data_IF_598905480421
#
_entry.id   IF_598905480421
#
_cell.length_a   1.000
_cell.length_b   1.000
_cell.length_c   1.000
_cell.angle_alpha   90.00
_cell.angle_beta   90.00
_cell.angle_gamma   90.00
#
_symmetry.space_group_name_H-M   'P 1'
#
loop_
_entity.id
_entity.type
_entity.pdbx_description
1 polymer ?
#
# COMPACT_ATOMS: atom_id res chain seq x y z
N UNK A 1 5.41 23.36 8.15
CA UNK A 1 4.76 21.70 8.07
C UNK A 1 5.30 20.90 8.95
N UNK A 2 4.71 20.05 9.59
CA UNK A 2 5.41 19.21 10.67
C UNK A 2 6.02 17.55 10.19
N UNK A 3 6.71 16.95 10.37
CA UNK A 3 7.09 15.63 10.57
C UNK A 3 6.32 14.84 9.63
N UNK A 4 4.92 14.87 9.97
CA UNK A 4 3.56 13.98 9.55
C UNK A 4 2.94 14.18 8.71
N UNK A 5 3.76 15.15 7.41
CA UNK A 5 2.52 15.67 6.82
C UNK A 5 3.82 15.40 4.93
N UNK A 6 4.56 14.86 5.52
CA UNK A 6 5.63 13.85 4.53
C UNK A 6 5.23 12.11 4.18
N UNK A 7 4.64 12.25 3.03
CA UNK A 7 4.82 10.72 2.63
C UNK A 7 6.02 10.59 1.73
N UNK A 8 6.56 9.65 2.75
CA UNK A 8 8.46 9.70 2.06
C UNK A 8 8.63 7.96 1.71
N UNK A 9 7.61 7.31 2.01
CA UNK A 9 8.14 5.93 1.46
C UNK A 9 7.55 5.28 0.37
N UNK A 10 6.74 5.79 -0.40
CA UNK A 10 6.28 5.32 -1.55
C UNK A 10 6.17 6.33 -3.13
N UNK A 11 6.91 7.20 -2.76
CA UNK A 11 7.14 8.33 -3.73
C UNK A 11 8.43 8.52 -4.02
N UNK A 12 7.99 8.25 -5.80
CA UNK A 12 9.70 8.05 -6.59
C UNK A 12 10.39 8.97 -5.93
N UNK A 13 11.73 8.96 -6.47
CA UNK A 13 12.80 9.85 -6.43
C UNK A 13 12.61 11.33 -7.35
N UNK A 14 12.02 11.06 -8.64
CA UNK A 14 11.92 11.94 -9.51
C UNK A 14 10.83 12.14 -10.52
N UNK A 15 9.95 13.06 -10.28
CA UNK A 15 8.72 13.05 -11.47
C UNK A 15 8.77 12.26 -12.55
N UNK A 16 7.35 12.02 -13.46
CA UNK A 16 7.08 11.71 -14.64
C UNK A 16 8.13 12.74 -15.47
N UNK A 17 8.39 14.06 -15.10
CA UNK A 17 9.49 14.75 -16.22
C UNK A 17 10.36 14.81 -15.84
N UNK A 18 11.18 13.71 -14.96
CA UNK A 18 12.35 13.73 -14.68
C UNK A 18 13.12 14.56 -13.51
N UNK A 19 12.37 15.80 -13.13
CA UNK A 19 12.47 16.33 -11.97
C UNK A 19 13.19 15.68 -10.58
N UNK A 20 14.19 15.69 -10.05
CA UNK A 20 14.51 15.77 -8.82
C UNK A 20 13.32 15.76 -7.51
N UNK A 21 12.43 15.39 -6.95
CA UNK A 21 11.44 15.49 -5.94
C UNK A 21 11.67 16.08 -4.61
N UNK A 22 11.90 17.52 -4.40
CA UNK A 22 12.29 18.04 -2.82
C UNK A 22 11.09 17.69 -1.95
N UNK A 23 11.74 17.08 -0.76
CA UNK A 23 10.69 16.84 0.59
C UNK A 23 11.78 17.68 1.83
N UNK A 24 10.59 17.85 2.77
CA UNK A 24 11.21 18.35 3.95
C UNK A 24 10.77 19.58 4.45
N UNK A 25 11.28 19.67 5.79
CA UNK A 25 11.10 21.56 6.36
C UNK A 25 11.81 22.32 4.97
N UNK A 26 10.67 23.31 5.31
CA UNK A 26 10.89 24.69 4.11
C UNK A 26 11.20 24.07 3.02
N UNK A 27 10.13 22.98 2.41
CA UNK A 27 9.73 22.86 0.84
C UNK A 27 8.60 23.49 0.67
N UNK A 28 8.58 24.66 0.10
CA UNK A 28 7.44 24.70 -0.24
C UNK A 28 6.13 24.27 -1.60
N UNK A 29 4.63 24.15 -1.12
CA UNK A 29 4.08 23.36 -2.56
C UNK A 29 4.09 24.17 -3.51
N UNK A 30 3.61 22.68 -5.07
CA UNK A 30 2.86 23.65 -5.85
C UNK A 30 3.80 23.90 -7.00
N UNK A 31 5.45 23.72 -6.63
CA UNK A 31 6.14 23.28 -7.62
C UNK A 31 6.33 21.68 -8.38
N UNK A 32 6.70 21.54 -9.51
CA UNK A 32 6.48 20.32 -10.10
C UNK A 32 7.52 19.27 -9.62
N UNK A 33 9.07 19.34 -8.72
CA UNK A 33 9.90 19.11 -8.40
C UNK A 33 9.31 18.68 -6.76
N UNK A 34 8.21 19.31 -6.27
CA UNK A 34 8.00 19.33 -4.71
C UNK A 34 6.39 18.19 -4.62
N UNK A 35 6.70 17.37 -3.57
CA UNK A 35 5.68 16.25 -3.25
C UNK A 35 5.92 16.53 -1.77
N UNK A 36 4.50 16.85 -1.05
CA UNK A 36 4.32 17.03 0.22
C UNK A 36 2.46 16.53 0.51
N UNK A 37 2.39 15.78 1.28
CA UNK A 37 0.90 15.87 1.86
C UNK A 37 0.41 16.59 2.48
N UNK A 38 -0.37 17.28 2.77
CA UNK A 38 -1.18 18.24 2.93
C UNK A 38 -1.36 18.12 4.90
N UNK A 39 -1.28 17.22 5.06
CA UNK A 39 -1.46 16.96 6.96
C UNK A 39 -2.87 17.07 7.26
N UNK A 40 -2.44 16.19 8.45
CA UNK A 40 -3.95 15.67 9.72
C UNK A 40 -4.93 16.83 9.63
N UNK A 41 -4.38 18.53 9.83
CA UNK A 41 -5.13 19.43 10.24
C UNK A 41 -5.95 19.84 8.68
N UNK A 42 -5.36 20.00 7.49
CA UNK A 42 -5.40 19.85 6.29
C UNK A 42 -6.41 19.82 5.69
N UNK A 43 -6.28 17.62 6.00
CA UNK A 43 -7.37 16.76 6.33
C UNK A 43 -8.70 16.96 6.43
N UNK A 44 -8.65 17.38 7.83
CA UNK A 44 -9.82 17.52 8.69
C UNK A 44 -10.72 18.97 7.73
N UNK A 45 -10.03 19.95 7.70
CA UNK A 45 -10.51 21.38 7.27
C UNK A 45 -11.25 20.51 6.01
N UNK A 46 -10.73 20.07 4.91
CA UNK A 46 -11.17 19.82 3.83
C UNK A 46 -12.66 18.83 4.19
N UNK A 47 -12.63 18.11 5.10
CA UNK A 47 -13.31 16.99 4.86
C UNK A 47 -14.85 18.42 5.70
N UNK A 48 -15.02 19.55 6.64
CA UNK A 48 -15.43 20.06 7.19
C UNK A 48 -17.18 20.02 6.59
N UNK A 49 -18.01 19.95 7.34
CA UNK A 49 -18.28 19.79 8.70
C UNK A 49 -17.81 18.51 9.21
N UNK A 50 -17.89 17.21 8.51
CA UNK A 50 -17.62 16.12 9.20
C UNK A 50 -16.41 15.54 9.77
N UNK A 51 -16.32 14.94 10.59
CA UNK A 51 -15.09 14.32 11.33
C UNK A 51 -14.27 13.33 10.46
N UNK A 52 -12.78 13.53 10.93
CA UNK A 52 -11.90 12.95 10.70
C UNK A 52 -11.48 13.03 9.03
N UNK A 53 -11.10 12.18 8.53
CA UNK A 53 -10.55 11.95 7.06
C UNK A 53 -10.06 10.55 6.33
N UNK A 54 -9.61 10.53 5.72
CA UNK A 54 -8.90 9.22 5.01
C UNK A 54 -8.06 8.22 6.03
N UNK A 55 -8.91 6.98 5.72
CA UNK A 55 -8.32 5.86 7.05
C UNK A 55 -9.09 5.83 8.30
N UNK A 56 -10.33 6.91 8.25
CA UNK A 56 -11.69 6.50 9.24
C UNK A 56 -12.44 6.34 8.93
N UNK A 57 -13.29 5.59 9.59
CA UNK A 57 -14.68 5.37 9.07
C UNK A 57 -15.83 6.08 9.28
N UNK A 58 -15.41 7.23 10.01
CA UNK A 58 -16.45 8.55 9.88
C UNK A 58 -16.56 9.00 9.25
N UNK A 59 -18.08 9.69 9.21
CA UNK A 59 -18.26 10.53 8.15
C UNK A 59 -17.08 10.96 6.99
N UNK A 60 -16.21 12.08 7.48
CA UNK A 60 -14.69 12.47 6.89
C UNK A 60 -14.06 11.84 6.08
N UNK A 61 -14.27 10.17 6.37
CA UNK A 61 -13.17 9.36 5.69
C UNK A 61 -14.03 8.68 4.69
N UNK A 62 -15.70 8.18 5.00
CA UNK A 62 -16.31 7.68 4.00
C UNK A 62 -17.62 8.14 3.29
N UNK A 63 -17.81 9.42 3.05
CA UNK A 63 -18.93 10.58 2.97
C UNK A 63 -18.44 11.09 1.42
N UNK A 64 -18.17 10.14 0.94
CA UNK A 64 -17.91 10.67 -0.92
C UNK A 64 -18.90 10.94 -1.29
N UNK A 65 -19.13 12.08 -2.61
CA UNK A 65 -20.19 11.89 -3.34
C UNK A 65 -19.55 10.80 -4.20
N UNK A 66 -20.58 10.42 -4.71
CA UNK A 66 -21.16 9.48 -6.14
C UNK A 66 -22.17 10.44 -6.80
N UNK A 67 -21.15 11.10 -8.01
CA UNK A 67 -21.58 11.57 -9.34
C UNK A 67 -21.59 10.85 -10.62
N UNK A 68 -23.26 10.72 -10.93
CA UNK A 68 -23.83 9.58 -11.92
C UNK A 68 -24.29 11.22 -13.56
N UNK A 69 -23.58 10.42 -14.47
CA UNK A 69 -23.50 11.74 -15.76
C UNK A 69 -24.62 10.01 -16.74
N UNK A 70 -26.07 10.39 -17.08
CA UNK A 70 -26.27 9.52 -18.28
C UNK A 70 -27.56 9.85 -18.83
N UNK A 71 -27.45 10.77 -19.84
CA UNK A 71 -28.28 11.79 -20.42
C UNK A 71 -29.70 10.80 -20.91
N UNK A 72 -29.75 9.57 -20.90
CA UNK A 72 -30.67 8.57 -21.63
C UNK A 72 -31.49 7.77 -20.33
N UNK A 73 -30.84 7.72 -19.10
CA UNK A 73 -30.54 6.98 -18.33
C UNK A 73 -31.41 7.04 -17.22
N UNK A 74 -30.67 8.43 -16.85
CA UNK A 74 -31.41 9.45 -15.37
C UNK A 74 -32.27 10.36 -15.55
N UNK A 75 -33.54 10.31 -14.53
CA UNK A 75 -34.11 10.91 -14.84
C UNK A 75 -34.70 12.38 -14.81
N UNK A 76 -35.12 13.73 -15.09
CA UNK A 76 -34.84 14.79 -15.10
C UNK A 76 -35.66 15.08 -13.86
N UNK A 77 -36.36 13.96 -13.18
CA UNK A 77 -37.49 14.94 -12.00
C UNK A 77 -37.79 13.73 -11.55
N UNK A 78 -37.75 13.47 -10.03
CA UNK A 78 -38.31 12.11 -9.40
C UNK A 78 -38.72 12.92 -7.60
N UNK A 79 -39.60 11.61 -7.14
CA UNK A 79 -39.64 11.93 -5.84
C UNK A 79 -38.50 12.23 -4.58
N UNK A 80 -37.73 11.36 -4.89
CA UNK A 80 -36.49 12.20 -4.14
C UNK A 80 -35.39 12.57 -4.49
N UNK A 81 -35.51 13.43 -5.44
CA UNK A 81 -34.45 14.14 -6.10
C UNK A 81 -34.94 15.56 -5.18
N UNK A 82 -33.68 16.17 -5.02
CA UNK A 82 -33.67 17.49 -4.48
C UNK A 82 -32.83 18.45 -5.89
N UNK A 83 -33.88 18.79 -6.66
CA UNK A 83 -33.50 19.90 -7.56
C UNK A 83 -32.66 21.08 -7.35
N UNK A 84 -31.01 21.09 -8.00
CA UNK A 84 -30.08 22.28 -7.88
C UNK A 84 -29.96 22.67 -9.37
N UNK A 85 -29.28 23.90 -9.41
CA UNK A 85 -28.95 24.72 -10.22
C UNK A 85 -28.00 24.01 -10.97
N UNK A 86 -27.13 22.84 -10.54
CA UNK A 86 -25.83 21.33 -11.06
C UNK A 86 -26.42 21.01 -11.24
N UNK A 87 -27.74 20.50 -11.19
CA UNK A 87 -27.88 19.21 -11.04
C UNK A 87 -29.16 18.56 -10.10
N UNK A 88 -29.73 17.40 -10.08
CA UNK A 88 -30.35 16.37 -8.60
C UNK A 88 -29.35 15.84 -7.91
N UNK A 89 -29.94 15.95 -6.71
CA UNK A 89 -29.56 15.38 -5.47
C UNK A 89 -29.76 13.88 -5.15
N UNK A 90 -29.61 13.23 -4.56
CA UNK A 90 -30.12 11.98 -3.75
C UNK A 90 -29.47 11.72 -2.93
N UNK A 91 -30.35 12.04 -1.64
CA UNK A 91 -29.61 11.71 -0.05
C UNK A 91 -29.49 10.93 0.80
N UNK A 92 -29.87 9.53 -0.04
CA UNK A 92 -29.63 7.90 0.54
C UNK A 92 -28.48 7.62 0.40
N UNK A 93 -27.90 7.14 1.43
CA UNK A 93 -26.62 6.54 1.65
C UNK A 93 -26.32 5.68 0.50
N UNK A 94 -25.32 5.42 -0.24
CA UNK A 94 -24.62 4.51 -0.62
C UNK A 94 -23.14 3.88 -1.06
N UNK A 95 -22.91 2.59 -1.26
CA UNK A 95 -21.61 2.28 -0.83
C UNK A 95 -20.86 1.95 -2.65
N UNK A 96 -19.72 1.44 -2.58
CA UNK A 96 -19.23 1.35 -3.26
C UNK A 96 -19.74 0.24 -4.73
N UNK A 97 -19.68 -0.89 -3.44
CA UNK A 97 -20.52 -2.48 -3.75
C UNK A 97 -21.89 -2.27 -4.41
N UNK A 98 -22.54 -1.13 -4.59
CA UNK A 98 -23.81 -0.43 -5.32
C UNK A 98 -23.35 -0.79 -7.18
N UNK A 99 -22.51 -0.46 -7.31
CA UNK A 99 -21.54 0.08 -8.52
C UNK A 99 -21.79 -1.00 -9.66
N UNK A 100 -21.31 -2.01 -9.15
CA UNK A 100 -21.60 -3.71 -9.51
C UNK A 100 -22.81 -3.77 -9.67
N UNK A 101 -23.89 -3.98 -8.63
CA UNK A 101 -25.03 -4.49 -9.06
C UNK A 101 -25.77 -3.16 -9.70
N UNK A 102 -25.32 -2.20 -9.64
CA UNK A 102 -26.46 -1.48 -10.97
C UNK A 102 -25.76 -2.07 -12.23
N UNK A 103 -24.80 -2.07 -12.69
CA UNK A 103 -24.34 -2.39 -13.91
C UNK A 103 -24.84 -3.94 -14.31
N UNK A 104 -25.35 -4.92 -13.31
CA UNK A 104 -25.81 -5.87 -13.85
C UNK A 104 -27.00 -6.19 -14.45
N UNK A 105 -27.85 -4.63 -12.88
CA UNK A 105 -29.24 -4.98 -13.63
C UNK A 105 -29.26 -3.88 -14.33
N UNK A 106 -28.46 -2.92 -14.87
CA UNK A 106 -28.66 -2.20 -15.92
C UNK A 106 -28.44 -3.09 -17.17
N UNK A 107 -27.81 -3.87 -17.23
CA UNK A 107 -27.37 -5.05 -18.60
C UNK A 107 -28.12 -6.01 -18.64
N UNK A 108 -29.12 -6.24 -17.44
CA UNK A 108 -30.18 -7.08 -17.97
C UNK A 108 -29.34 -8.63 -17.99
N UNK A 109 -27.89 -8.49 -17.27
CA UNK A 109 -27.68 -9.89 -17.59
C UNK A 109 -27.61 -10.65 -16.27
N UNK A 110 -27.46 -12.08 -15.83
CA UNK A 110 -27.50 -12.45 -14.54
C UNK A 110 -26.29 -12.07 -13.70
N UNK A 111 -25.59 -12.42 -13.16
CA UNK A 111 -24.52 -12.37 -12.20
C UNK A 111 -24.25 -13.96 -12.28
N UNK A 112 -22.87 -14.06 -12.76
CA UNK A 112 -22.70 -15.85 -13.07
C UNK A 112 -22.63 -15.15 -11.33
N UNK A 113 -22.52 -17.02 -11.03
CA UNK A 113 -22.65 -18.12 -9.27
C UNK A 113 -21.48 -18.43 -9.61
N UNK A 114 -20.88 -19.36 -10.74
CA UNK A 114 -19.61 -20.36 -10.61
C UNK A 114 -18.30 -19.27 -12.01
N UNK A 115 -17.04 -20.14 -11.64
CA UNK A 115 -16.11 -19.37 -13.07
C UNK A 115 -15.91 -20.81 -13.38
N UNK A 116 -15.86 -21.52 -13.80
CA UNK A 116 -15.63 -23.13 -14.15
C UNK A 116 -16.07 -23.93 -12.87
N UNK A 117 -15.17 -24.75 -11.97
CA UNK A 117 -15.93 -25.03 -10.35
C UNK A 117 -16.58 -24.45 -9.41
N UNK A 118 -15.38 -23.08 -9.45
CA UNK A 118 -15.28 -22.14 -8.55
C UNK A 118 -16.36 -21.00 -8.10
N UNK A 119 -16.98 -21.64 -7.08
CA UNK A 119 -18.02 -20.40 -6.85
C UNK A 119 -17.96 -19.14 -6.66
N UNK A 120 -18.70 -18.05 -6.79
CA UNK A 120 -18.07 -16.68 -7.02
C UNK A 120 -19.07 -16.22 -5.80
N UNK A 121 -18.36 -15.29 -5.42
CA UNK A 121 -19.03 -14.46 -4.31
C UNK A 121 -19.82 -13.80 -4.70
N UNK A 122 -21.25 -13.64 -3.73
CA UNK A 122 -22.67 -13.14 -4.44
C UNK A 122 -22.78 -11.80 -4.49
N UNK A 123 -22.99 -10.81 -5.05
CA UNK A 123 -23.42 -9.44 -4.95
C UNK A 123 -23.82 -8.90 -3.66
N UNK A 124 -23.28 -8.41 -2.75
CA UNK A 124 -23.88 -7.95 -1.28
C UNK A 124 -24.37 -6.25 -1.54
N UNK A 125 -24.30 -5.79 -3.06
CA UNK A 125 -24.59 -4.35 -3.16
C UNK A 125 -25.86 -4.74 -3.59
N UNK A 126 -26.87 -3.46 -3.79
CA UNK A 126 -27.90 -3.15 -4.44
C UNK A 126 -28.05 -1.95 -5.76
N UNK A 127 -29.09 -2.26 -6.70
CA UNK A 127 -28.99 -1.54 -7.75
C UNK A 127 -29.41 -0.06 -7.51
N UNK A 128 -28.50 0.37 -8.03
CA UNK A 128 -29.24 2.28 -7.95
C UNK A 128 -30.25 2.83 -8.84
N UNK A 129 -30.53 1.98 -9.67
CA UNK A 129 -31.37 2.06 -10.72
C UNK A 129 -32.49 2.95 -10.44
N UNK A 130 -32.94 2.76 -9.20
CA UNK A 130 -34.08 3.14 -8.75
C UNK A 130 -33.84 4.56 -8.27
N UNK A 131 -32.47 4.98 -7.97
CA UNK A 131 -32.17 6.66 -7.43
C UNK A 131 -31.93 6.99 -8.95
N UNK A 132 -31.37 6.73 -9.47
CA UNK A 132 -30.87 7.22 -11.20
C UNK A 132 -32.46 7.85 -11.45
N UNK A 133 -33.65 6.94 -11.77
CA UNK A 133 -35.10 7.33 -11.67
C UNK A 133 -35.39 8.23 -10.52
N UNK A 134 -35.55 8.51 -9.40
CA UNK A 134 -35.68 9.59 -8.39
C UNK A 134 -36.35 8.91 -7.51
N UNK A 135 -36.25 7.56 -6.92
CA UNK A 135 -36.90 7.06 -6.24
C UNK A 135 -36.24 6.65 -5.17
N UNK A 136 -37.23 6.21 -4.08
CA UNK A 136 -36.56 5.59 -2.88
C UNK A 136 -35.37 4.31 -3.29
N UNK A 137 -34.60 3.97 -2.78
CA UNK A 137 -33.84 2.84 -2.88
C UNK A 137 -34.09 1.64 -1.57
N UNK A 138 -34.35 0.52 -1.74
CA UNK A 138 -34.45 -0.45 -1.17
C UNK A 138 -33.73 -1.22 -0.31
N UNK A 139 -33.03 0.19 0.26
CA UNK A 139 -31.79 -0.51 1.24
C UNK A 139 -32.62 -1.07 2.66
N UNK A 140 -32.60 -2.26 3.00
CA UNK A 140 -32.80 -2.85 4.04
C UNK A 140 -31.93 -3.18 4.83
N UNK A 141 -30.42 -4.22 4.05
CA UNK A 141 -29.30 -4.12 4.46
C UNK A 141 -28.44 -3.05 4.93
N UNK A 142 -27.79 -3.54 6.21
CA UNK A 142 -26.55 -2.93 6.71
C UNK A 142 -25.64 -2.37 5.47
N UNK A 143 -25.12 -1.20 6.07
CA UNK A 143 -23.39 -1.07 4.99
C UNK A 143 -22.38 -0.88 5.90
N UNK A 144 -21.66 -2.34 5.94
CA UNK A 144 -20.63 -2.14 6.53
C UNK A 144 -18.99 -1.76 6.27
N UNK A 145 -18.49 -1.15 7.00
CA UNK A 145 -17.03 -0.80 7.06
C UNK A 145 -16.06 -0.95 7.49
N UNK A 146 -14.74 -1.26 7.26
CA UNK A 146 -13.38 -2.32 7.95
C UNK A 146 -12.41 -1.79 7.16
N UNK A 147 -11.44 -0.59 8.01
CA UNK A 147 -10.25 -0.16 7.34
C UNK A 147 -9.41 -0.07 8.44
N UNK A 148 -8.06 -1.12 8.48
CA UNK A 148 -7.13 -0.49 9.44
C UNK A 148 -7.57 -0.14 10.75
N UNK A 149 -8.79 -1.15 11.33
CA UNK A 149 -9.38 -2.15 12.42
C UNK A 149 -10.32 -0.76 13.19
N UNK A 150 -10.34 0.31 12.23
CA UNK A 150 -11.66 1.46 12.24
C UNK A 150 -12.82 0.25 11.65
N UNK A 151 -14.35 0.81 12.32
CA UNK A 151 -14.96 0.01 12.06
C UNK A 151 -16.58 0.82 12.01
N UNK A 152 -17.11 0.33 11.53
CA UNK A 152 -18.84 1.14 11.16
C UNK A 152 -19.89 0.39 10.97
N UNK A 153 -21.14 0.20 11.12
CA UNK A 153 -22.04 0.03 10.68
C UNK A 153 -23.36 1.23 10.06
N UNK A 154 -24.16 1.24 8.87
CA UNK A 154 -24.37 2.69 8.55
C UNK A 154 -26.01 1.31 8.70
N UNK A 155 -27.04 1.68 8.97
CA UNK A 155 -28.25 1.63 8.52
C UNK A 155 -29.15 2.23 9.34
N UNK A 156 -30.38 2.66 8.46
CA UNK A 156 -31.35 3.42 8.45
C UNK A 156 -31.01 4.85 9.04
N UNK A 157 -31.39 5.49 10.09
CA UNK A 157 -30.66 6.65 11.05
C UNK A 157 -29.39 6.77 11.59
N UNK A 158 -28.98 5.03 11.95
CA UNK A 158 -28.21 4.85 13.09
C UNK A 158 -26.82 4.48 12.22
N UNK A 159 -26.01 5.23 12.68
CA UNK A 159 -24.53 4.71 12.67
C UNK A 159 -24.27 4.29 13.89
N UNK A 160 -23.51 3.07 13.88
CA UNK A 160 -22.08 2.57 14.89
C UNK A 160 -20.96 2.98 14.60
N UNK A 161 -19.89 3.39 15.10
CA UNK A 161 -18.33 3.29 14.57
C UNK A 161 -17.28 3.05 15.71
N UNK A 162 -16.39 3.10 15.52
CA UNK A 162 -15.10 2.23 16.51
C UNK A 162 -13.81 3.01 15.66
N UNK A 163 -12.97 3.46 16.61
CA UNK A 163 -11.66 4.20 16.03
C UNK A 163 -10.70 2.91 16.34
N UNK A 164 -10.11 2.43 15.14
CA UNK A 164 -8.73 1.32 15.59
C UNK A 164 -9.12 0.28 16.11
N UNK A 165 -8.42 -0.43 16.47
CA UNK A 165 -8.79 -2.03 16.54
C UNK A 165 -9.72 -2.21 18.53
N UNK A 166 -8.79 -1.28 18.98
CA UNK A 166 -9.57 -1.60 20.01
C UNK A 166 -10.47 -0.57 20.93
N UNK A 167 -10.86 0.50 19.90
CA UNK A 167 -11.38 1.78 20.15
C UNK A 167 -13.23 1.34 20.69
N UNK A 168 -13.70 2.27 21.64
CA UNK A 168 -14.70 1.96 22.23
C UNK A 168 -15.57 2.34 20.92
N UNK A 169 -17.02 1.83 20.87
CA UNK A 169 -18.12 1.87 19.92
C UNK A 169 -18.71 3.18 20.60
N UNK A 170 -19.51 3.58 19.20
CA UNK A 170 -19.71 5.19 19.33
C UNK A 170 -21.33 5.14 18.38
N UNK A 171 -22.16 5.27 18.88
CA UNK A 171 -23.24 5.56 18.12
C UNK A 171 -24.11 6.69 17.94
N UNK A 172 -24.72 6.59 16.54
CA UNK A 172 -24.95 8.59 16.18
C UNK A 172 -25.91 8.69 15.86
N UNK A 173 -27.08 9.05 15.46
CA UNK A 173 -28.31 9.33 14.65
C UNK A 173 -28.07 10.51 13.37
N UNK A 174 -28.04 9.75 12.42
CA UNK A 174 -27.20 10.59 11.18
C UNK A 174 -28.35 11.29 10.41
N UNK A 175 -30.03 11.36 10.93
CA UNK A 175 -30.35 12.41 10.54
C UNK A 175 -30.16 13.83 10.99
N UNK A 176 -30.00 13.22 12.38
CA UNK A 176 -30.07 14.45 13.42
C UNK A 176 -28.16 15.03 13.49
N UNK A 177 -27.87 14.50 13.47
CA UNK A 177 -26.59 14.39 13.88
C UNK A 177 -25.33 13.90 12.80
N UNK A 178 -25.08 14.75 11.24
CA UNK A 178 -23.92 13.71 10.45
C UNK A 178 -22.69 14.50 10.22
N UNK A 179 -22.37 15.19 11.63
CA UNK A 179 -20.91 15.53 12.10
C UNK A 179 -20.62 14.44 13.12
N UNK A 180 -21.63 14.08 13.77
CA UNK A 180 -21.25 13.15 14.98
C UNK A 180 -20.81 13.45 15.72
N UNK A 181 -21.19 14.34 16.36
CA UNK A 181 -20.81 15.10 17.73
C UNK A 181 -21.36 14.35 18.98
N UNK A 182 -22.42 13.91 18.75
CA UNK A 182 -23.69 13.47 19.86
C UNK A 182 -23.27 12.01 20.38
N UNK A 183 -22.81 11.16 20.88
CA UNK A 183 -22.70 9.97 20.99
C UNK A 183 -23.63 9.44 21.78
N UNK A 184 -24.69 8.35 21.24
CA UNK A 184 -26.38 7.99 22.05
C UNK A 184 -25.46 6.95 22.46
N UNK A 185 -24.60 6.16 22.48
CA UNK A 185 -24.34 4.56 22.88
C UNK A 185 -24.77 4.52 24.22
N UNK A 186 -25.10 5.71 25.16
CA UNK A 186 -25.57 5.56 26.59
C UNK A 186 -26.74 5.55 26.49
N UNK A 187 -27.36 6.04 25.94
CA UNK A 187 -28.29 6.23 25.79
C UNK A 187 -29.79 5.35 25.12
N UNK A 188 -28.94 4.91 24.03
CA UNK A 188 -29.65 3.60 22.80
C UNK A 188 -28.80 2.95 22.96
N UNK A 189 -28.62 1.91 24.25
CA UNK A 189 -27.85 0.68 24.41
C UNK A 189 -28.44 -0.65 23.39
N UNK A 190 -30.20 -0.64 23.35
CA UNK A 190 -30.49 -1.49 22.80
C UNK A 190 -29.84 -1.52 20.89
N UNK A 191 -30.37 -0.62 20.61
CA UNK A 191 -29.56 -0.30 19.29
C UNK A 191 -27.93 -0.72 18.89
N UNK A 192 -27.49 -0.26 19.98
CA UNK A 192 -25.94 -0.29 19.97
C UNK A 192 -25.35 -1.73 19.28
N UNK A 193 -26.10 -2.45 20.93
CA UNK A 193 -25.78 -3.94 20.96
C UNK A 193 -26.16 -4.52 19.96
N UNK A 194 -27.64 -4.08 18.81
CA UNK A 194 -27.91 -5.12 17.57
C UNK A 194 -26.88 -4.70 16.82
N UNK A 195 -26.47 -3.51 16.48
CA UNK A 195 -25.44 -2.83 15.91
C UNK A 195 -24.29 -3.88 15.41
N UNK A 196 -23.67 -4.13 16.79
CA UNK A 196 -22.36 -4.78 17.08
C UNK A 196 -22.52 -6.49 17.04
N UNK A 197 -23.77 -7.05 17.18
CA UNK A 197 -23.81 -8.24 16.77
C UNK A 197 -24.02 -8.26 15.14
N UNK A 198 -24.02 -7.54 14.63
CA UNK A 198 -24.76 -7.49 13.00
C UNK A 198 -22.97 -7.45 12.54
N UNK A 199 -22.14 -6.10 13.30
CA UNK A 199 -21.00 -5.86 12.54
C UNK A 199 -20.43 -7.09 12.71
N UNK A 200 -20.42 -8.45 13.50
CA UNK A 200 -19.45 -9.01 14.44
C UNK A 200 -19.75 -10.78 13.84
N UNK A 201 -21.18 -10.41 12.77
CA UNK A 201 -21.33 -11.19 12.16
C UNK A 201 -20.92 -11.19 10.18
N UNK A 202 -20.72 -10.30 10.22
CA UNK A 202 -20.82 -9.91 9.17
C UNK A 202 -19.61 -9.44 9.19
N UNK A 203 -18.81 -9.33 9.99
CA UNK A 203 -17.35 -9.44 9.77
C UNK A 203 -15.88 -10.85 10.01
N UNK A 204 -17.19 -11.39 10.51
CA UNK A 204 -17.07 -13.07 10.31
C UNK A 204 -16.55 -13.76 9.11
N UNK A 205 -17.94 -13.44 8.55
CA UNK A 205 -18.32 -13.67 7.16
C UNK A 205 -17.72 -13.46 6.05
N UNK A 206 -17.54 -12.12 6.27
CA UNK A 206 -16.61 -11.78 5.23
C UNK A 206 -14.98 -11.50 5.45
N UNK A 207 -14.42 -12.52 6.95
CA UNK A 207 -13.55 -12.98 6.76
C UNK A 207 -12.09 -11.27 7.42
N UNK A 208 -13.18 -10.52 8.22
CA UNK A 208 -11.98 -9.36 8.48
C UNK A 208 -11.11 -10.24 9.42
N UNK A 209 -9.95 -9.45 8.94
CA UNK A 209 -8.50 -10.01 9.88
C UNK A 209 -8.03 -8.72 10.72
N UNK A 210 -7.99 -9.28 11.96
CA UNK A 210 -7.58 -8.02 12.98
C UNK A 210 -6.24 -7.60 12.51
N UNK A 211 -6.58 -6.37 12.53
CA UNK A 211 -5.26 -5.07 11.54
C UNK A 211 -4.23 -5.27 12.30
N UNK A 212 -2.98 -5.51 11.72
CA UNK A 212 -1.60 -5.83 12.02
C UNK A 212 -1.15 -7.22 12.63
N UNK A 213 -2.71 -8.07 12.52
CA UNK A 213 -2.37 -9.41 12.90
C UNK A 213 -1.31 -10.44 12.08
N UNK A 214 -1.31 -9.63 10.62
CA UNK A 214 -0.30 -10.28 9.75
C UNK A 214 1.24 -9.89 10.50
N UNK A 215 1.48 -8.83 10.40
CA UNK A 215 2.70 -8.36 11.14
C UNK A 215 2.95 -9.04 12.46
N UNK A 216 2.61 -10.20 12.68
CA UNK A 216 2.87 -11.10 13.57
C UNK A 216 3.69 -12.13 12.73
N UNK A 217 3.61 -12.31 11.90
CA UNK A 217 4.23 -13.71 11.21
C UNK A 217 5.81 -13.76 12.01
N UNK A 218 6.40 -14.08 12.16
CA UNK A 218 7.68 -14.38 13.30
C UNK A 218 8.60 -14.52 11.49
N UNK A 219 9.12 -13.36 11.42
CA UNK A 219 9.59 -13.27 10.22
C UNK A 219 10.98 -14.48 10.12
N UNK A 220 10.81 -15.09 9.30
CA UNK A 220 12.05 -15.89 9.57
C UNK A 220 13.07 -15.56 10.12
N UNK A 221 13.01 -16.51 11.15
CA UNK A 221 14.46 -16.80 12.11
C UNK A 221 15.72 -17.19 11.40
N UNK A 222 15.85 -17.45 9.98
CA UNK A 222 17.02 -18.11 9.29
C UNK A 222 17.84 -16.50 8.98
N UNK A 223 19.24 -16.69 9.79
CA UNK A 223 20.14 -15.74 9.34
C UNK A 223 21.27 -16.18 8.56
N UNK A 224 21.02 -17.31 8.25
CA UNK A 224 22.15 -17.75 6.53
C UNK A 224 21.32 -18.54 5.63
N UNK A 225 21.87 -17.71 4.55
CA UNK A 225 20.99 -18.20 3.18
C UNK A 225 21.99 -18.64 2.62
N UNK A 226 21.78 -19.78 1.55
CA UNK A 226 22.52 -19.69 0.43
C UNK A 226 21.65 -19.95 -0.63
N UNK A 227 21.99 -19.14 -1.85
CA UNK A 227 20.99 -19.18 -3.02
C UNK A 227 21.53 -19.28 -4.12
N UNK A 228 20.98 -19.38 -5.17
CA UNK A 228 21.31 -19.88 -6.89
C UNK A 228 20.87 -18.94 -7.45
N UNK A 229 21.06 -18.58 -8.82
CA UNK A 229 20.31 -18.37 -10.05
C UNK A 229 18.71 -18.19 -9.82
N UNK A 230 17.75 -17.65 -10.28
CA UNK A 230 16.57 -17.77 -10.25
C UNK A 230 15.82 -18.10 -8.75
N UNK A 231 16.33 -17.68 -7.76
CA UNK A 231 15.58 -18.43 -6.27
C UNK A 231 15.03 -17.00 -6.21
N UNK A 232 13.58 -16.55 -6.10
CA UNK A 232 12.91 -15.36 -4.85
C UNK A 232 12.57 -16.18 -3.84
N UNK A 233 12.87 -14.74 -2.86
CA UNK A 233 11.97 -15.11 -1.66
C UNK A 233 11.34 -14.12 -1.61
N UNK A 234 10.07 -14.40 -0.93
CA UNK A 234 8.97 -13.59 -0.35
C UNK A 234 8.31 -13.75 0.41
N UNK A 235 7.97 -12.31 1.65
CA UNK A 235 7.83 -12.20 2.61
C UNK A 235 8.59 -12.59 3.80
N UNK A 236 8.07 -13.82 4.69
CA UNK A 236 8.62 -14.00 5.67
C UNK A 236 9.62 -15.25 5.78
N UNK A 237 9.76 -15.30 4.39
CA UNK A 237 10.89 -16.33 3.84
C UNK A 237 12.16 -15.53 3.51
N UNK A 238 11.57 -14.21 3.10
CA UNK A 238 12.91 -13.13 2.69
C UNK A 238 13.89 -12.97 3.90
N UNK A 239 15.14 -12.41 3.51
CA UNK A 239 15.86 -11.88 4.46
C UNK A 239 15.62 -11.23 4.89
N UNK A 240 15.29 -10.80 6.46
CA UNK A 240 14.73 -9.34 7.76
C UNK A 240 15.72 -9.01 7.90
N UNK A 241 16.31 -7.87 6.88
CA UNK A 241 17.40 -7.07 6.68
C UNK A 241 17.05 -5.59 6.99
N UNK A 242 16.16 -5.40 7.25
CA UNK A 242 15.75 -4.01 7.93
C UNK A 242 16.35 -3.39 9.42
N UNK A 243 16.92 -2.37 9.37
CA UNK A 243 18.31 -1.84 10.45
C UNK A 243 18.81 -2.78 10.85
N UNK A 244 19.33 -4.37 10.25
CA UNK A 244 20.12 -5.14 10.34
C UNK A 244 21.46 -5.40 9.42
N UNK A 245 22.59 -5.26 10.35
CA UNK A 245 23.79 -5.53 9.01
C UNK A 245 24.21 -7.27 8.40
N UNK A 246 24.46 -7.57 7.36
CA UNK A 246 24.72 -8.41 6.78
C UNK A 246 26.54 -8.64 6.15
N UNK A 247 26.44 -10.03 6.15
CA UNK A 247 27.42 -10.56 4.93
C UNK A 247 26.39 -10.57 3.77
N UNK A 248 27.23 -10.54 2.43
CA UNK A 248 26.49 -11.22 1.36
C UNK A 248 27.86 -11.53 0.96
N UNK A 249 27.92 -12.53 0.19
CA UNK A 249 29.41 -12.94 -0.61
C UNK A 249 28.35 -13.82 -2.20
N UNK A 250 28.84 -13.22 -3.49
CA UNK A 250 28.49 -13.55 -4.35
C UNK A 250 29.53 -14.31 -5.24
N UNK A 251 30.00 -15.43 -5.69
CA UNK A 251 30.73 -15.60 -6.79
C UNK A 251 30.30 -15.67 -8.43
N UNK A 252 30.96 -15.04 -9.38
CA UNK A 252 30.33 -15.03 -10.10
C UNK A 252 31.34 -15.78 -11.41
N UNK A 253 31.04 -16.21 -13.05
CA UNK A 253 32.34 -16.09 -13.73
C UNK A 253 31.29 -16.12 -15.32
N UNK A 254 32.38 -16.30 -16.28
CA UNK A 254 31.58 -16.28 -17.86
C UNK A 254 32.61 -15.14 -18.44
N UNK A 255 31.81 -15.45 -19.84
CA UNK A 255 32.74 -14.48 -20.52
C UNK A 255 31.67 -12.95 -20.40
N UNK A 256 30.75 -12.92 -20.46
CA UNK A 256 29.93 -11.45 -19.77
C UNK A 256 29.64 -11.59 -18.43
N UNK A 257 29.98 -10.34 -18.00
CA UNK A 257 29.37 -10.37 -16.12
C UNK A 257 28.37 -8.86 -16.44
N UNK A 258 27.31 -8.83 -17.16
CA UNK A 258 26.92 -7.70 -16.60
C UNK A 258 25.57 -7.57 -16.40
N UNK A 259 24.71 -7.02 -15.22
CA UNK A 259 23.77 -7.10 -15.02
C UNK A 259 23.31 -7.08 -13.12
N UNK A 260 22.02 -7.74 -12.95
CA UNK A 260 22.07 -7.42 -11.28
C UNK A 260 22.76 -9.19 -10.62
N UNK A 261 23.29 -9.12 -9.90
CA UNK A 261 23.28 -10.18 -9.80
C UNK A 261 22.57 -10.87 -8.24
N UNK A 262 22.14 -10.19 -7.83
CA UNK A 262 21.54 -10.39 -6.01
C UNK A 262 20.70 -8.53 -5.83
N UNK A 263 19.19 -9.03 -5.60
CA UNK A 263 18.88 -7.59 -5.49
C UNK A 263 17.77 -8.33 -4.72
N UNK A 264 17.14 -7.03 -3.31
CA UNK A 264 16.40 -7.25 -2.26
C UNK A 264 15.37 -5.18 -2.15
N UNK A 265 14.28 -5.67 -2.32
CA UNK A 265 13.78 -4.80 -2.02
C UNK A 265 13.21 -3.28 -3.29
N UNK A 266 13.09 -2.52 -3.42
CA UNK A 266 12.52 -2.01 -4.29
C UNK A 266 12.97 -0.48 -4.45
N UNK A 267 12.25 0.45 -5.16
CA UNK A 267 12.72 1.89 -5.97
C UNK A 267 11.96 2.49 -4.13
N UNK A 268 11.80 2.18 -3.29
CA UNK A 268 11.72 3.19 -1.75
C UNK A 268 12.73 2.61 -0.59
N UNK A 269 13.11 1.04 -0.83
CA UNK A 269 13.87 0.58 -0.05
C UNK A 269 14.52 -0.51 -0.46
N UNK A 270 15.80 -0.52 -0.07
CA UNK A 270 16.49 -2.53 -0.63
C UNK A 270 17.88 -1.79 -0.73
N UNK A 271 18.62 -3.22 -1.15
CA UNK A 271 20.08 -3.16 -1.55
C UNK A 271 20.01 -3.92 -3.06
N UNK A 272 20.97 -3.64 -3.72
CA UNK A 272 21.39 -4.19 -5.08
C UNK A 272 22.57 -4.51 -5.14
N UNK A 273 23.56 -5.47 -5.56
CA UNK A 273 24.52 -6.09 -6.05
C UNK A 273 24.57 -6.39 -7.90
N UNK A 274 25.20 -5.25 -8.19
CA UNK A 274 24.98 -6.01 -10.29
C UNK A 274 26.36 -5.37 -10.59
N UNK A 275 26.25 -5.52 -11.72
CA UNK A 275 27.94 -5.48 -12.46
C UNK A 275 27.50 -4.70 -14.03
N UNK A 276 28.41 -4.08 -14.14
CA UNK A 276 28.12 -3.50 -15.20
C UNK A 276 29.56 -2.58 -15.84
N UNK A 277 30.03 -2.80 -17.24
CA UNK A 277 30.82 -1.83 -17.70
C UNK A 277 32.66 -2.67 -17.21
N UNK A 278 32.61 -3.79 -16.96
CA UNK A 278 33.57 -4.24 -16.12
C UNK A 278 33.80 -3.25 -14.44
N UNK A 279 32.66 -3.14 -13.74
CA UNK A 279 32.82 -2.68 -12.45
C UNK A 279 31.31 -2.86 -11.58
N UNK A 280 31.79 -3.55 -10.71
CA UNK A 280 30.34 -4.35 -9.42
C UNK A 280 30.37 -3.06 -8.19
N UNK A 281 28.62 -3.25 -8.62
CA UNK A 281 28.42 -2.39 -8.04
C UNK A 281 27.27 -2.83 -6.79
N UNK A 282 27.29 -1.94 -5.61
CA UNK A 282 26.56 -1.97 -4.43
C UNK A 282 25.90 -0.96 -3.54
N UNK A 283 24.30 -0.88 -4.32
CA UNK A 283 23.69 -0.05 -3.82
C UNK A 283 22.65 -0.26 -2.91
N UNK A 284 22.56 0.61 -1.39
CA UNK A 284 21.77 0.76 -0.26
C UNK A 284 21.05 1.81 -0.88
N UNK A 285 19.51 1.49 -0.90
CA UNK A 285 18.00 2.84 -1.05
C UNK A 285 17.19 2.66 0.02
N UNK A 286 17.15 4.25 0.67
CA UNK A 286 16.78 4.56 1.64
C UNK A 286 15.84 5.74 1.21
N UNK A 287 14.52 5.37 0.79
CA UNK A 287 13.73 6.25 0.96
C UNK A 287 14.34 7.31 -0.93
N UNK A 288 14.25 8.60 -0.64
CA UNK A 288 15.11 9.25 -1.71
C UNK A 288 16.78 9.49 -1.98
N UNK A 289 17.21 8.59 -0.28
CA UNK A 289 18.79 8.73 -0.95
C UNK A 289 19.37 7.19 -1.32
N UNK A 290 19.78 7.18 -2.20
CA UNK A 290 20.72 5.93 -2.46
C UNK A 290 22.15 6.33 -2.42
N UNK A 291 22.42 5.45 -1.76
CA UNK A 291 24.17 5.61 -1.48
C UNK A 291 24.93 4.03 -2.44
N UNK A 292 25.93 4.37 -2.77
CA UNK A 292 26.43 3.28 -3.29
C UNK A 292 27.94 3.00 -3.46
N UNK A 293 28.50 1.99 -3.64
CA UNK A 293 30.04 1.39 -3.26
C UNK A 293 30.40 0.97 -5.35
N UNK A 294 31.39 1.14 -5.31
CA UNK A 294 31.84 0.75 -6.77
C UNK A 294 33.10 0.23 -7.07
N UNK A 295 33.57 -0.78 -7.72
CA UNK A 295 34.79 -1.27 -7.91
C UNK A 295 35.14 -1.92 -8.67
N UNK A 296 36.00 -1.81 -9.79
CA UNK A 296 36.45 -2.11 -10.82
C UNK A 296 36.87 -4.04 -10.60
N UNK A 297 36.63 -4.83 -11.56
CA UNK A 297 36.68 -6.17 -11.33
C UNK A 297 37.25 -6.19 -12.91
N UNK A 298 37.97 -7.65 -13.65
CA UNK A 298 38.21 -8.04 -14.30
C UNK A 298 37.43 -9.32 -14.69
N UNK A 299 36.22 -8.84 -15.70
CA UNK A 299 35.27 -9.73 -16.07
C UNK A 299 35.24 -11.21 -16.69
N UNK A 300 36.95 -11.23 -17.12
CA UNK A 300 37.16 -12.23 -17.93
C UNK A 300 37.36 -13.55 -16.97
N UNK A 301 37.40 -13.24 -15.54
CA UNK A 301 38.24 -14.08 -15.04
C UNK A 301 36.45 -14.60 -13.52
N UNK A 302 36.88 -15.71 -12.63
CA UNK A 302 36.32 -16.13 -11.98
C UNK A 302 36.56 -14.78 -10.60
N UNK A 303 35.18 -14.22 -10.24
CA UNK A 303 35.34 -13.33 -9.15
C UNK A 303 34.38 -13.89 -7.74
N UNK A 304 34.67 -13.20 -6.71
CA UNK A 304 33.99 -13.65 -5.50
C UNK A 304 34.25 -11.86 -4.70
N UNK A 305 32.64 -11.71 -4.92
CA UNK A 305 32.27 -10.03 -4.43
C UNK A 305 31.96 -10.78 -3.11
N UNK A 306 32.34 -9.63 -2.04
CA UNK A 306 31.96 -9.70 -0.50
C UNK A 306 31.22 -8.01 -0.36
N UNK A 307 30.46 -8.08 0.26
CA UNK A 307 29.87 -6.79 0.59
C UNK A 307 29.47 -7.27 2.05
N UNK A 308 30.12 -6.56 2.90
CA UNK A 308 29.67 -6.64 4.92
C UNK A 308 29.35 -4.92 5.33
N UNK A 309 28.20 -5.10 5.65
CA UNK A 309 27.53 -3.96 6.10
C UNK A 309 27.36 -3.60 7.65
N UNK A 310 27.81 -2.82 8.32
CA UNK A 310 27.29 -2.75 9.74
C UNK A 310 26.92 -1.29 9.96
N UNK A 311 26.90 -0.69 11.20
CA UNK A 311 26.34 0.27 11.74
C UNK A 311 27.37 1.65 10.94
N UNK A 312 28.23 1.54 10.81
CA UNK A 312 29.09 2.62 10.94
C UNK A 312 29.93 2.67 9.55
N UNK A 313 29.75 1.42 8.68
CA UNK A 313 29.91 1.39 7.31
C UNK A 313 29.63 0.62 6.53
N UNK A 314 30.10 0.56 5.25
CA UNK A 314 29.76 -0.86 4.30
C UNK A 314 31.20 -0.90 3.17
N UNK A 315 31.48 -2.33 3.38
CA UNK A 315 33.23 -2.36 2.69
C UNK A 315 32.89 -3.34 1.47
N UNK A 316 33.12 -3.10 0.33
CA UNK A 316 32.93 -3.87 -1.01
C UNK A 316 34.59 -4.57 -0.93
N UNK A 317 34.60 -5.72 -1.21
CA UNK A 317 35.71 -6.67 -0.99
C UNK A 317 35.72 -7.60 -2.42
N UNK A 318 36.56 -7.50 -3.32
CA UNK A 318 36.89 -8.50 -4.47
C UNK A 318 38.32 -9.57 -4.65
N UNK A 319 38.06 -10.90 -4.56
CA UNK A 319 39.13 -11.79 -4.46
C UNK A 319 39.46 -11.61 -3.50
N UNK A 320 39.18 -11.49 -2.21
CA UNK A 320 39.35 -11.60 -0.99
C UNK A 320 40.20 -9.60 -0.36
N UNK A 321 40.27 -8.91 -1.48
CA UNK A 321 40.79 -7.63 -0.89
C UNK A 321 40.08 -6.45 -1.19
N UNK A 322 39.90 -5.55 -0.05
CA UNK A 322 38.81 -4.59 -0.05
C UNK A 322 39.30 -3.56 -1.03
N UNK A 323 38.35 -3.40 -1.71
CA UNK A 323 38.42 -2.58 -2.78
C UNK A 323 37.45 -1.40 -3.08
N UNK A 324 36.15 -1.18 -1.71
CA UNK A 324 35.71 0.27 -2.06
C UNK A 324 34.81 0.49 -0.31
N UNK A 325 34.93 1.62 0.34
CA UNK A 325 34.30 1.71 2.08
C UNK A 325 33.56 2.72 1.56
N UNK A 326 32.46 2.77 2.10
CA UNK A 326 31.46 3.81 2.53
C UNK A 326 31.22 3.78 3.82
N UNK A 327 32.11 4.84 4.45
CA UNK A 327 31.66 5.45 5.82
C UNK A 327 29.91 5.59 6.17
N UNK A 328 29.53 5.59 7.42
CA UNK A 328 28.29 5.57 7.77
C UNK A 328 27.60 4.90 8.07
N UNK A 329 26.07 4.93 8.39
CA UNK A 329 25.04 3.83 8.02
C UNK A 329 24.62 3.52 6.97
N UNK A 330 24.77 2.56 6.40
CA UNK A 330 24.01 2.08 5.33
C UNK A 330 23.12 0.76 5.58
N UNK A 331 22.67 0.78 6.66
CA UNK A 331 21.54 0.13 6.77
C UNK A 331 20.63 0.04 5.78
N UNK A 332 19.77 -0.68 5.21
CA UNK A 332 17.63 -0.65 5.12
C UNK A 332 17.37 0.11 6.31
N UNK A 333 16.82 1.18 6.23
CA UNK A 333 16.36 1.54 7.22
C UNK A 333 14.61 0.97 7.71
N UNK A 334 14.21 -0.14 6.66
CA UNK A 334 13.06 -0.76 7.15
C UNK A 334 13.40 -2.05 6.35
N UNK A 335 12.56 -2.91 7.19
CA UNK A 335 11.78 -4.19 5.74
C UNK A 335 11.49 -4.12 4.56
N UNK A 336 12.04 -4.34 3.75
CA UNK A 336 11.28 -3.58 2.37
C UNK A 336 10.18 -5.00 2.06
N UNK A 337 9.08 -4.65 1.23
CA UNK A 337 8.08 -5.33 0.89
C UNK A 337 8.25 -6.34 -0.45
N UNK A 338 9.48 -5.93 -1.30
CA UNK A 338 9.71 -6.52 -2.57
C UNK A 338 10.57 -7.68 -1.65
N UNK A 339 10.62 -8.57 -2.20
CA UNK A 339 11.29 -10.06 -1.41
C UNK A 339 12.84 -10.03 -2.21
N UNK A 340 13.59 -10.88 -2.19
CA UNK A 340 15.10 -11.03 -2.40
C UNK A 340 14.99 -11.89 -3.63
N UNK A 341 15.42 -11.41 -4.66
CA UNK A 341 16.29 -12.14 -6.10
C UNK A 341 17.41 -12.31 -6.48
N UNK A 342 17.53 -13.42 -7.08
CA UNK A 342 19.15 -13.31 -7.52
C UNK A 342 19.09 -13.90 -9.29
N UNK A 343 19.77 -13.02 -9.68
CA UNK A 343 20.11 -12.54 -11.18
C UNK A 343 19.63 -11.64 -12.09
N UNK A 344 18.67 -11.19 -11.04
CA UNK A 344 17.48 -9.52 -11.15
C UNK A 344 17.39 -9.19 -10.61
N UNK A 345 16.96 -7.88 -10.58
CA UNK A 345 15.54 -7.01 -10.11
C UNK A 345 13.89 -6.82 -11.06
N UNK A 346 13.62 -8.22 -10.74
CA UNK A 346 11.94 -7.94 -11.44
C UNK A 346 10.89 -7.03 -10.43
N UNK A 347 11.43 -6.73 -9.27
CA UNK A 347 10.05 -5.81 -8.81
C UNK A 347 10.38 -4.50 -8.99
N UNK A 348 10.44 -3.24 -8.07
CA UNK A 348 10.20 -1.76 -8.08
C UNK A 348 11.79 -1.97 -7.67
N UNK A 349 12.81 -1.41 -8.81
CA UNK A 349 14.55 -0.98 -9.00
C UNK A 349 14.91 -0.32 -8.42
N UNK A 350 15.55 -1.41 -7.87
CA UNK A 350 16.51 -0.76 -6.35
C UNK A 350 17.31 0.31 -7.13
N UNK A 351 18.36 -0.11 -8.04
CA UNK A 351 19.08 0.84 -8.75
C UNK A 351 18.59 1.73 -9.77
N UNK A 352 19.65 2.03 -10.40
CA UNK A 352 19.77 3.52 -11.34
C UNK A 352 19.23 2.60 -12.95
N UNK A 353 19.65 0.83 -12.84
CA UNK A 353 19.40 0.17 -14.30
C UNK A 353 18.26 0.24 -15.06
N UNK A 354 18.09 -0.14 -16.04
CA UNK A 354 16.99 -0.79 -16.64
C UNK A 354 16.64 -1.69 -16.08
N UNK A 355 15.31 -2.14 -16.97
CA UNK A 355 14.28 -3.23 -16.86
C UNK A 355 14.83 -4.56 -17.17
N UNK A 356 15.30 -4.32 -18.03
CA UNK A 356 16.66 -5.48 -18.70
C UNK A 356 17.42 -5.51 -17.95
N UNK A 357 17.58 -5.93 -16.67
CA UNK A 357 18.71 -6.29 -15.80
C UNK A 357 19.45 -7.47 -15.79
N UNK A 358 19.03 -8.51 -16.22
CA UNK A 358 19.04 -10.25 -15.91
C UNK A 358 20.69 -9.88 -16.12
N UNK A 359 21.07 -10.61 -14.89
CA UNK A 359 22.69 -11.03 -15.18
C UNK A 359 23.10 -11.96 -16.31
N UNK A 360 24.08 -11.60 -16.49
CA UNK A 360 24.12 -12.14 -18.33
C UNK A 360 25.28 -13.31 -18.33
N UNK A 361 25.92 -12.84 -17.03
CA UNK A 361 27.14 -14.05 -16.47
C UNK A 361 26.40 -15.46 -15.53
N UNK A 362 27.42 -16.09 -15.40
CA UNK A 362 26.92 -17.08 -14.38
C UNK A 362 27.18 -17.05 -13.04
N UNK A 363 26.45 -17.46 -12.40
CA UNK A 363 26.33 -17.15 -10.75
C UNK A 363 26.41 -18.49 -10.18
N UNK A 364 27.87 -18.98 -9.36
CA UNK A 364 27.74 -20.13 -9.24
C UNK A 364 27.08 -20.34 -7.82
N UNK A 365 27.36 -19.25 -6.64
CA UNK A 365 26.93 -19.28 -5.31
C UNK A 365 26.23 -17.41 -4.93
N UNK A 366 25.18 -17.29 -4.30
CA UNK A 366 25.33 -16.11 -3.21
C UNK A 366 25.12 -16.88 -1.91
N UNK A 367 25.54 -16.25 -0.91
CA UNK A 367 25.50 -16.23 0.65
C UNK A 367 25.18 -15.00 0.99
N UNK A 368 24.06 -15.13 2.03
CA UNK A 368 24.02 -13.78 2.93
C UNK A 368 23.80 -14.42 4.25
N UNK A 369 24.46 -14.33 4.86
CA UNK A 369 24.36 -14.03 6.48
C UNK A 369 24.03 -12.75 7.40
N UNK A 370 23.03 -12.61 7.59
CA UNK A 370 22.33 -11.79 8.81
C UNK A 370 22.94 -11.81 9.98
N UNK A 371 23.31 -10.64 10.66
CA UNK A 371 23.77 -10.25 11.81
C UNK A 371 22.81 -9.46 13.24
#
# INVERSE_FOLDING_TARGET
MGKDELQTEMIPPQSRDGYPLRRGDGVMPGFPETEIGYGRNWANVSNTPFREYKHYVHEGGIATPLIAHWRAGIAKTGEKFRATEQGNLHDTPTHLIDIMATMVDLGKVPYPTHQGEEKITALEGISLKPALEGKALPREEPIFFEHEGNRAVREGQWKLVALGVKGAWELYDMEADRAEMNNLIGSEQEVADRLIASYDTWATRAGVVPFGSWKKSKGSNKNHFELKRGDTLQGDEAPQIGNRGFTLTATISGDSQDGVIASQGGSALGWSLFASEGRVHFWVRNHAKLQSLSAGFDPSQKNQIKVKLNQRKAVLSLNRESAATLDGNAFVSGQPEDGLEIGKDGGGLVGEYGPDNEFSGKIESVILDLK
#
